data_IF_211038815840
#
_entry.id   IF_211038815840
#
_cell.length_a   1.000
_cell.length_b   1.000
_cell.length_c   1.000
_cell.angle_alpha   90.00
_cell.angle_beta   90.00
_cell.angle_gamma   90.00
#
_symmetry.space_group_name_H-M   'P 1'
#
loop_
_entity.id
_entity.type
_entity.pdbx_description
1 polymer ?
#
# COMPACT_ATOMS: atom_id res chain seq x y z
N UNK A 1 -20.67 20.75 -36.91
CA UNK A 1 -20.72 20.41 -35.50
C UNK A 1 -20.41 18.77 -35.13
N UNK A 2 -20.11 17.74 -35.95
CA UNK A 2 -20.06 16.28 -35.10
C UNK A 2 -19.09 15.62 -34.17
N UNK A 3 -17.90 16.36 -34.01
CA UNK A 3 -16.61 16.35 -33.05
C UNK A 3 -17.59 16.61 -31.29
N UNK A 4 -18.82 17.14 -30.80
CA UNK A 4 -19.17 17.16 -29.87
C UNK A 4 -19.71 15.74 -29.14
N UNK A 5 -20.57 15.28 -29.80
CA UNK A 5 -21.82 14.87 -29.73
C UNK A 5 -20.99 12.92 -29.49
N UNK A 6 -19.98 12.45 -30.42
CA UNK A 6 -18.92 11.45 -30.30
C UNK A 6 -17.99 11.97 -29.02
N UNK A 7 -17.55 12.99 -28.37
CA UNK A 7 -17.12 13.09 -26.72
C UNK A 7 -17.89 12.91 -25.82
N UNK A 8 -18.85 13.33 -25.82
CA UNK A 8 -20.28 12.91 -24.86
C UNK A 8 -20.31 11.56 -24.97
N UNK A 9 -20.58 10.81 -26.13
CA UNK A 9 -20.89 9.22 -26.62
C UNK A 9 -19.41 8.74 -25.91
N UNK A 10 -18.56 8.71 -25.78
CA UNK A 10 -17.28 8.25 -25.19
C UNK A 10 -17.43 8.31 -23.59
N UNK A 11 -17.67 9.66 -23.15
CA UNK A 11 -17.76 10.33 -21.77
C UNK A 11 -18.45 9.33 -21.04
N UNK A 12 -19.84 8.96 -21.39
CA UNK A 12 -20.58 8.31 -21.03
C UNK A 12 -20.45 7.15 -21.02
N UNK A 13 -19.70 6.16 -22.08
CA UNK A 13 -19.41 4.87 -22.34
C UNK A 13 -18.10 4.72 -20.91
N UNK A 14 -17.63 5.79 -20.22
CA UNK A 14 -16.35 5.46 -19.61
C UNK A 14 -17.33 5.44 -18.07
N UNK A 15 -18.25 6.10 -17.74
CA UNK A 15 -19.18 5.84 -16.49
C UNK A 15 -19.79 5.26 -16.34
N UNK A 16 -20.22 4.02 -17.79
CA UNK A 16 -21.02 3.10 -17.09
C UNK A 16 -19.77 2.28 -17.12
N UNK A 17 -18.68 1.94 -17.60
CA UNK A 17 -17.30 1.01 -17.40
C UNK A 17 -16.76 1.13 -16.22
N UNK A 18 -17.17 2.40 -15.61
CA UNK A 18 -16.16 2.85 -14.17
C UNK A 18 -16.92 2.16 -13.04
N UNK A 19 -18.81 2.58 -13.59
CA UNK A 19 -19.52 2.34 -12.10
C UNK A 19 -19.70 0.39 -12.36
N UNK A 20 -19.59 0.39 -13.49
CA UNK A 20 -19.46 -1.53 -13.49
C UNK A 20 -18.45 -2.11 -12.57
N UNK A 21 -17.51 -1.96 -13.13
CA UNK A 21 -15.81 -1.45 -12.08
C UNK A 21 -16.27 -1.74 -10.45
N UNK A 22 -17.02 -0.15 -10.03
CA UNK A 22 -16.61 -0.20 -9.22
C UNK A 22 -17.77 -1.05 -8.12
N UNK A 23 -18.93 -1.76 -9.38
CA UNK A 23 -20.00 -2.43 -9.18
C UNK A 23 -19.34 -3.81 -8.45
N UNK A 24 -18.14 -3.86 -9.60
CA UNK A 24 -17.63 -5.97 -9.41
C UNK A 24 -16.75 -5.80 -8.19
N UNK A 25 -16.25 -4.68 -7.52
CA UNK A 25 -15.09 -4.59 -6.74
C UNK A 25 -16.52 -4.60 -5.46
N UNK A 26 -16.92 -4.06 -5.13
CA UNK A 26 -18.42 -4.06 -3.93
C UNK A 26 -19.09 -5.16 -4.28
N UNK A 27 -18.94 -5.50 -5.02
CA UNK A 27 -19.72 -7.08 -5.36
C UNK A 27 -18.98 -8.13 -4.85
N UNK A 28 -17.68 -8.18 -5.56
CA UNK A 28 -16.61 -9.43 -5.14
C UNK A 28 -17.31 -10.41 -3.76
N UNK A 29 -16.96 -11.70 -3.64
CA UNK A 29 -17.33 -12.06 -2.14
C UNK A 29 -16.42 -12.10 -1.50
N UNK A 30 -15.54 -11.52 -1.89
CA UNK A 30 -13.86 -10.78 -0.56
C UNK A 30 -14.56 -9.52 -0.06
N UNK A 31 -14.79 -8.63 -1.24
CA UNK A 31 -15.43 -7.38 -0.03
C UNK A 31 -16.80 -7.35 0.57
N UNK A 32 -17.54 -8.50 0.27
CA UNK A 32 -18.59 -9.00 1.40
C UNK A 32 -18.21 -9.58 2.41
N UNK A 33 -17.05 -10.22 2.34
CA UNK A 33 -16.75 -10.95 3.55
C UNK A 33 -15.89 -10.13 4.37
N UNK A 34 -15.50 -9.33 4.36
CA UNK A 34 -14.61 -7.93 4.42
C UNK A 34 -15.84 -7.19 5.59
N UNK A 35 -16.95 -7.08 4.81
CA UNK A 35 -18.04 -6.17 5.18
C UNK A 35 -18.84 -7.12 6.51
N UNK A 36 -18.58 -8.21 6.15
CA UNK A 36 -18.63 -8.90 7.48
C UNK A 36 -18.27 -9.31 8.61
N UNK A 37 -16.45 -9.11 8.60
CA UNK A 37 -15.75 -9.16 9.31
C UNK A 37 -15.76 -7.93 10.78
N UNK A 38 -16.64 -8.58 11.58
CA UNK A 38 -16.98 -7.17 12.77
C UNK A 38 -15.75 -7.23 13.29
N UNK A 39 -14.37 -8.28 13.55
CA UNK A 39 -13.67 -8.52 14.55
C UNK A 39 -12.21 -7.57 13.80
N UNK A 40 -12.07 -7.74 12.20
CA UNK A 40 -11.50 -6.83 11.77
C UNK A 40 -11.60 -5.28 11.99
N UNK A 41 -12.66 -4.57 11.66
CA UNK A 41 -13.40 -3.60 11.40
C UNK A 41 -13.38 -2.81 12.86
N UNK A 42 -13.55 -3.69 14.09
CA UNK A 42 -13.50 -3.03 15.20
C UNK A 42 -12.12 -3.07 15.46
N UNK A 43 -11.28 -3.99 15.28
CA UNK A 43 -9.61 -3.71 15.14
C UNK A 43 -8.71 -2.21 14.68
N UNK A 44 -9.67 -2.22 13.76
CA UNK A 44 -8.99 -1.05 12.82
C UNK A 44 -9.84 0.25 12.23
N UNK A 45 -10.82 0.15 13.50
CA UNK A 45 -11.83 1.15 13.57
C UNK A 45 -11.30 2.78 13.19
N UNK A 46 -10.00 3.26 13.51
CA UNK A 46 -9.64 3.98 13.96
C UNK A 46 -8.82 4.76 12.75
N UNK A 47 -8.05 3.49 12.18
CA UNK A 47 -7.16 3.91 10.80
C UNK A 47 -8.58 3.98 9.30
N UNK A 48 -9.76 3.21 9.78
CA UNK A 48 -10.43 3.52 8.40
C UNK A 48 -11.40 4.75 8.92
N UNK A 49 -11.44 5.50 9.88
CA UNK A 49 -12.17 6.47 10.09
C UNK A 49 -11.36 7.50 10.06
N UNK A 50 -10.20 7.59 10.17
CA UNK A 50 -9.15 8.81 10.32
C UNK A 50 -8.94 8.88 8.60
N UNK A 51 -8.13 8.03 7.88
CA UNK A 51 -8.19 7.82 6.34
C UNK A 51 -8.73 8.05 5.66
N UNK A 52 -10.46 7.90 6.33
CA UNK A 52 -11.20 8.41 5.46
C UNK A 52 -11.98 9.51 5.55
N UNK A 53 -11.08 10.09 6.27
CA UNK A 53 -11.54 11.49 6.51
C UNK A 53 -10.60 12.29 5.72
N UNK A 54 -9.79 12.21 5.52
CA UNK A 54 -8.31 12.98 5.15
C UNK A 54 -8.21 12.31 3.68
N UNK A 55 -8.63 11.05 3.05
CA UNK A 55 -8.69 10.32 1.94
C UNK A 55 -8.48 11.44 0.36
N UNK A 56 -9.60 12.56 0.20
CA UNK A 56 -9.19 13.42 -0.37
C UNK A 56 -8.25 14.37 -0.55
N UNK A 57 -7.77 14.44 0.55
CA UNK A 57 -6.93 15.64 0.52
C UNK A 57 -5.33 15.14 1.04
N UNK A 58 -5.22 13.68 1.14
CA UNK A 58 -4.10 12.39 1.19
C UNK A 58 -2.53 13.08 0.90
N UNK A 59 -3.01 13.05 -0.47
CA UNK A 59 -1.73 13.36 -1.67
C UNK A 59 -1.36 14.86 -1.48
N UNK A 60 -2.13 15.85 -1.20
CA UNK A 60 -1.90 17.25 -1.49
C UNK A 60 -0.80 17.33 0.39
N UNK A 61 -1.72 16.49 1.41
CA UNK A 61 -1.04 17.23 2.92
C UNK A 61 0.15 16.46 2.71
N UNK A 62 0.53 15.17 2.48
CA UNK A 62 1.77 14.38 2.12
C UNK A 62 2.81 14.37 1.26
N UNK A 63 2.83 15.55 0.39
CA UNK A 63 3.09 15.81 -1.23
C UNK A 63 4.37 15.53 -1.07
N UNK A 64 5.08 16.73 -0.15
CA UNK A 64 6.56 16.11 0.13
C UNK A 64 7.11 15.02 0.81
N UNK A 65 6.57 14.56 1.38
CA UNK A 65 6.90 13.30 2.20
C UNK A 65 6.58 12.06 1.30
N UNK A 66 5.91 11.66 0.77
CA UNK A 66 5.74 11.10 -0.49
C UNK A 66 6.35 10.98 -1.45
N UNK A 67 7.03 12.61 -1.98
CA UNK A 67 7.66 12.42 -3.33
C UNK A 67 9.00 12.04 -2.60
N UNK A 68 9.50 12.40 -1.03
CA UNK A 68 11.02 12.19 -0.71
C UNK A 68 11.17 10.29 -0.59
N UNK A 69 9.84 10.01 -0.01
CA UNK A 69 9.94 8.45 0.13
C UNK A 69 10.20 7.61 -1.05
N UNK A 70 9.31 8.20 -1.99
CA UNK A 70 8.81 7.07 -3.09
C UNK A 70 9.71 7.54 -4.35
N UNK A 71 10.51 8.04 -4.17
CA UNK A 71 11.84 8.72 -5.16
C UNK A 71 13.04 7.65 -4.77
N UNK A 72 13.04 7.25 -3.80
CA UNK A 72 14.16 6.28 -3.07
C UNK A 72 13.38 5.08 -3.06
N UNK A 73 12.26 4.80 -2.73
CA UNK A 73 12.28 3.53 -3.21
C UNK A 73 11.89 2.98 -4.70
N UNK A 74 11.33 3.91 -5.83
CA UNK A 74 11.40 3.32 -6.66
C UNK A 74 12.82 3.46 -7.32
N UNK A 75 13.83 4.23 -6.92
CA UNK A 75 15.58 3.16 -7.64
C UNK A 75 15.44 2.50 -6.61
N UNK A 76 15.29 1.50 -5.79
CA UNK A 76 15.83 0.54 -4.94
C UNK A 76 15.32 -0.78 -5.38
N UNK A 77 14.03 -0.63 -5.97
CA UNK A 77 12.91 -1.65 -6.48
C UNK A 77 13.12 -2.64 -7.75
N UNK A 78 14.19 -1.40 -8.73
CA UNK A 78 15.00 -2.27 -9.61
C UNK A 78 14.47 -3.71 -10.03
N UNK A 79 12.76 -3.47 -10.43
CA UNK A 79 11.78 -4.63 -11.01
C UNK A 79 12.09 -4.54 -12.24
N UNK A 80 12.49 -5.54 -13.00
CA UNK A 80 12.35 -6.53 -14.33
C UNK A 80 10.89 -6.02 -14.95
N UNK A 81 9.90 -5.63 -14.36
CA UNK A 81 8.17 -5.36 -15.63
C UNK A 81 7.62 -6.26 -14.84
N UNK A 82 7.61 -7.63 -15.05
CA UNK A 82 7.23 -8.52 -15.57
C UNK A 82 6.17 -9.30 -13.56
N UNK A 83 7.23 -8.97 -13.12
CA UNK A 83 6.85 -9.36 -11.79
C UNK A 83 5.28 -9.39 -11.32
N UNK A 84 4.68 -9.92 -10.21
CA UNK A 84 3.62 -10.43 -9.63
C UNK A 84 3.76 -8.95 -8.37
N UNK A 85 3.36 -8.00 -8.11
CA UNK A 85 3.57 -7.13 -6.97
C UNK A 85 2.56 -7.37 -6.31
N UNK A 86 2.43 -6.98 -5.09
CA UNK A 86 1.13 -6.66 -3.96
C UNK A 86 1.92 -5.25 -3.76
N UNK A 87 1.18 -4.47 -3.41
CA UNK A 87 1.27 -3.00 -2.61
C UNK A 87 0.42 -2.63 -1.41
N UNK A 88 0.82 -3.43 -0.08
CA UNK A 88 0.18 -3.94 0.91
C UNK A 88 -0.52 -2.48 1.58
N UNK A 89 -1.55 -1.77 1.63
CA UNK A 89 -1.69 -0.61 1.89
C UNK A 89 -1.23 0.72 0.59
N UNK A 90 -1.99 0.28 -0.26
CA UNK A 90 -2.17 0.98 -1.53
C UNK A 90 -2.36 2.52 -1.42
N UNK A 91 -2.98 2.75 -0.44
CA UNK A 91 -3.84 4.13 -0.60
C UNK A 91 -4.62 4.79 -1.39
N UNK A 92 -4.41 6.12 -1.57
CA UNK A 92 -4.73 6.79 -3.14
C UNK A 92 -3.95 6.00 -4.53
N UNK A 93 -3.30 4.98 -4.06
CA UNK A 93 -2.67 4.24 -5.73
C UNK A 93 -1.40 5.02 -6.28
N UNK A 94 -0.81 6.12 -5.17
CA UNK A 94 0.41 6.95 -5.80
C UNK A 94 1.50 6.15 -6.26
N UNK A 95 1.78 5.13 -5.14
CA UNK A 95 2.98 4.51 -5.53
C UNK A 95 2.50 3.67 -6.88
N UNK A 96 1.89 2.41 -7.50
CA UNK A 96 1.30 1.65 -8.04
C UNK A 96 1.18 2.82 -9.57
N UNK A 97 0.70 3.81 -9.70
CA UNK A 97 0.68 5.21 -10.82
C UNK A 97 2.55 5.34 -10.78
N UNK A 98 3.23 5.19 -9.95
CA UNK A 98 4.93 5.30 -10.17
C UNK A 98 5.36 4.52 -10.91
N UNK A 99 5.66 3.16 -10.45
CA UNK A 99 5.91 1.94 -10.77
C UNK A 99 5.17 1.68 -12.41
N UNK A 100 3.57 1.94 -12.72
CA UNK A 100 3.45 1.59 -13.82
C UNK A 100 4.20 2.99 -15.01
N UNK A 101 4.39 4.34 -14.72
CA UNK A 101 5.35 5.15 -15.25
C UNK A 101 6.61 4.97 -15.71
N UNK A 102 7.22 4.65 -14.48
CA UNK A 102 8.89 4.30 -14.54
C UNK A 102 9.05 3.03 -15.14
N UNK A 103 8.51 1.79 -14.84
CA UNK A 103 8.70 0.72 -15.26
C UNK A 103 8.20 0.36 -16.75
N UNK A 104 7.29 1.08 -17.09
CA UNK A 104 6.29 0.14 -18.25
C UNK A 104 5.89 -0.95 -18.37
N UNK A 105 5.20 -0.57 -17.17
CA UNK A 105 5.18 -2.24 -16.13
C UNK A 105 3.86 -2.83 -17.19
N UNK A 106 4.37 -4.35 -17.19
CA UNK A 106 3.62 -5.10 -18.18
C UNK A 106 2.98 -6.50 -16.85
N UNK A 107 3.81 -6.80 -15.75
CA UNK A 107 3.30 -7.62 -14.62
C UNK A 107 2.12 -7.47 -14.42
N UNK A 108 1.84 -8.33 -13.04
CA UNK A 108 0.30 -7.84 -12.40
C UNK A 108 0.70 -6.99 -11.41
N UNK A 109 0.03 -6.36 -10.94
CA UNK A 109 -0.01 -5.32 -10.07
C UNK A 109 -1.49 -5.32 -9.26
N UNK A 110 -1.36 -6.12 -7.92
CA UNK A 110 -2.47 -5.97 -6.60
C UNK A 110 -2.35 -5.06 -6.15
N UNK A 111 -3.12 -4.12 -5.51
CA UNK A 111 -3.18 -2.76 -4.50
C UNK A 111 -4.16 -3.39 -3.63
N UNK A 112 -4.06 -3.13 -2.13
CA UNK A 112 -5.19 -3.52 -1.31
C UNK A 112 -4.81 -2.47 0.37
N UNK A 113 -6.13 -2.07 0.18
CA UNK A 113 -6.49 -1.24 1.51
C UNK A 113 -7.46 -1.61 2.42
N UNK A 114 -7.59 -1.21 3.71
CA UNK A 114 -8.60 -1.18 4.85
C UNK A 114 -9.63 -0.49 4.96
N UNK A 115 -8.89 0.87 3.97
CA UNK A 115 -9.84 2.23 4.10
C UNK A 115 -10.81 2.09 2.48
N UNK A 116 -11.96 1.86 2.28
CA UNK A 116 -12.96 1.84 1.47
C UNK A 116 -12.61 3.50 0.75
N UNK A 117 -12.65 4.48 1.06
CA UNK A 117 -11.90 5.51 0.78
C UNK A 117 -11.11 6.10 -0.12
N UNK A 118 -9.80 5.51 0.02
CA UNK A 118 -8.93 5.33 -0.36
C UNK A 118 -8.71 4.36 -1.56
N UNK A 119 -9.48 3.52 -1.67
CA UNK A 119 -9.61 2.57 -3.00
C UNK A 119 -10.16 3.57 -3.74
N UNK A 120 -11.75 4.26 -3.74
CA UNK A 120 -12.43 5.16 -4.21
C UNK A 120 -11.11 6.37 -5.09
N UNK A 121 -10.07 6.69 -4.14
CA UNK A 121 -9.62 7.50 -4.43
C UNK A 121 -8.31 6.89 -6.21
N UNK A 122 -8.16 5.52 -5.41
CA UNK A 122 -7.02 4.86 -5.97
C UNK A 122 -7.30 4.56 -7.53
N UNK A 123 -9.05 4.12 -7.65
CA UNK A 123 -9.74 3.93 -8.54
C UNK A 123 -10.01 4.82 -9.62
N UNK A 124 -10.31 5.85 -9.21
CA UNK A 124 -10.19 7.26 -9.77
C UNK A 124 -8.97 7.85 -10.08
N UNK A 125 -7.88 7.75 -9.88
CA UNK A 125 -6.43 7.73 -10.61
C UNK A 125 -6.55 6.96 -11.20
N UNK A 126 -6.47 6.02 -11.50
CA UNK A 126 -6.35 4.60 -12.58
C UNK A 126 -6.76 4.91 -13.71
N UNK A 127 -8.44 5.34 -13.54
CA UNK A 127 -9.04 5.73 -14.52
C UNK A 127 -9.34 6.91 -15.56
N UNK A 128 -8.42 7.97 -14.91
CA UNK A 128 -7.77 8.69 -15.91
C UNK A 128 -6.73 8.14 -16.80
N UNK A 129 -6.09 7.05 -16.28
CA UNK A 129 -4.89 6.35 -17.43
C UNK A 129 -5.13 5.15 -17.84
N UNK A 130 -5.75 5.52 -19.14
CA UNK A 130 -5.91 4.48 -20.21
C UNK A 130 -5.43 3.13 -20.05
N UNK A 131 -3.93 3.16 -19.85
CA UNK A 131 -2.86 2.23 -20.10
C UNK A 131 -2.65 1.21 -19.06
N UNK A 132 -3.25 1.37 -17.04
CA UNK A 132 -2.80 0.66 -16.70
C UNK A 132 -3.91 -0.55 -15.88
N UNK A 133 -4.98 -0.33 -16.91
CA UNK A 133 -6.46 -0.71 -16.48
C UNK A 133 -6.29 -2.49 -16.89
N UNK A 134 -5.02 -3.02 -17.71
CA UNK A 134 -5.37 -4.63 -17.65
C UNK A 134 -4.86 -5.15 -16.65
N UNK A 135 -3.67 -4.94 -15.96
CA UNK A 135 -2.95 -6.04 -14.97
C UNK A 135 -3.08 -5.45 -13.67
N UNK A 136 -3.87 -4.32 -13.51
CA UNK A 136 -3.93 -3.65 -12.27
C UNK A 136 -5.26 -4.26 -11.31
N UNK A 137 -5.29 -4.38 -10.24
CA UNK A 137 -6.63 -5.24 -9.60
C UNK A 137 -6.17 -4.54 -8.40
N UNK A 138 -7.31 -3.60 -7.56
CA UNK A 138 -7.77 -3.20 -6.28
C UNK A 138 -8.69 -3.91 -5.10
N UNK A 139 -8.41 -4.07 -4.05
CA UNK A 139 -9.15 -5.10 -3.39
C UNK A 139 -9.40 -4.16 -2.02
N UNK A 140 -10.42 -4.56 -0.85
CA UNK A 140 -10.84 -4.39 0.22
C UNK A 140 -10.04 -5.72 1.22
N UNK A 141 -8.96 -5.24 1.53
CA UNK A 141 -8.27 -6.17 2.53
C UNK A 141 -7.21 -5.85 4.22
N UNK A 142 -6.96 -6.57 4.78
CA UNK A 142 -6.25 -5.97 5.59
C UNK A 142 -4.88 -6.92 5.60
N UNK A 143 -3.38 -6.37 5.91
CA UNK A 143 -2.18 -7.39 5.85
C UNK A 143 -1.97 -8.65 6.37
N UNK A 144 -3.24 -9.05 7.36
CA UNK A 144 -3.47 -10.33 8.03
C UNK A 144 -4.19 -11.43 7.31
N UNK A 145 -4.75 -11.17 6.00
CA UNK A 145 -5.03 -11.65 5.58
C UNK A 145 -6.11 -11.16 3.98
N UNK A 146 -5.42 -11.02 2.82
CA UNK A 146 -5.93 -10.65 1.75
C UNK A 146 -6.24 -11.59 0.86
N UNK A 147 -6.07 -12.87 1.09
CA UNK A 147 -6.75 -13.94 0.00
C UNK A 147 -6.03 -14.21 -1.10
N UNK A 148 -4.44 -14.09 -1.50
CA UNK A 148 -3.51 -14.31 -2.28
C UNK A 148 -3.33 -15.73 -2.18
N UNK A 149 -2.84 -16.62 -3.38
CA UNK A 149 -2.57 -17.92 -3.04
C UNK A 149 -1.31 -17.79 -2.20
N UNK A 150 -1.06 -19.24 -1.77
CA UNK A 150 0.26 -19.01 -1.24
C UNK A 150 1.78 -19.31 -2.46
N UNK A 151 2.73 -18.93 -2.37
CA UNK A 151 3.81 -18.92 -2.90
C UNK A 151 3.48 -18.25 -4.03
N UNK A 152 2.88 -17.02 -4.22
CA UNK A 152 1.95 -16.75 -5.83
C UNK A 152 2.72 -15.65 -6.06
N UNK A 153 3.51 -14.88 -5.18
CA UNK A 153 3.68 -13.12 -5.52
C UNK A 153 5.02 -13.18 -5.44
N UNK A 154 5.70 -12.35 -6.09
CA UNK A 154 7.17 -12.20 -6.63
C UNK A 154 7.73 -11.06 -5.42
N UNK A 155 6.49 -9.61 -5.30
CA UNK A 155 7.68 -8.25 -4.59
C UNK A 155 6.17 -8.09 -4.09
N UNK A 156 6.06 -7.93 -2.46
CA UNK A 156 5.12 -7.09 -1.62
C UNK A 156 5.76 -5.90 -1.15
N UNK A 157 5.28 -4.77 -1.81
CA UNK A 157 6.03 -3.37 -1.36
C UNK A 157 4.84 -3.12 -0.01
N UNK A 158 5.79 -2.49 1.08
CA UNK A 158 4.70 -2.30 2.01
C UNK A 158 5.06 -0.74 2.83
N UNK A 159 4.24 -0.02 2.43
CA UNK A 159 4.97 1.98 3.07
C UNK A 159 4.40 2.25 4.07
N UNK A 160 4.32 2.73 4.49
CA UNK A 160 3.90 3.54 5.73
C UNK A 160 3.03 2.88 6.50
N UNK A 161 2.41 1.56 6.55
CA UNK A 161 1.39 0.72 7.28
C UNK A 161 1.72 0.27 8.72
N UNK A 162 2.79 -0.34 8.83
CA UNK A 162 3.70 -1.06 10.17
C UNK A 162 3.02 -0.19 11.17
N UNK A 163 3.51 1.04 11.11
CA UNK A 163 3.14 1.98 12.24
C UNK A 163 1.36 1.96 12.85
N UNK A 164 0.77 1.42 11.64
CA UNK A 164 -0.54 1.10 11.96
C UNK A 164 -1.27 -0.27 12.92
N UNK A 165 -0.21 -0.98 12.94
CA UNK A 165 -0.66 -2.62 12.71
C UNK A 165 -0.79 -2.54 14.36
N UNK A 166 -1.92 -3.49 15.43
CA UNK A 166 -1.47 -3.56 16.43
C UNK A 166 -0.42 -5.22 16.21
N UNK A 167 -0.45 -5.96 15.67
CA UNK A 167 -0.08 -7.01 15.63
C UNK A 167 0.80 -7.42 13.90
N UNK A 168 1.82 -6.46 13.94
CA UNK A 168 2.87 -7.03 12.51
C UNK A 168 2.74 -8.20 12.59
N UNK A 169 3.16 -9.33 13.14
CA UNK A 169 3.96 -10.62 13.57
C UNK A 169 2.63 -11.49 12.24
N UNK A 170 1.52 -10.67 12.26
CA UNK A 170 0.40 -12.07 11.41
C UNK A 170 0.69 -11.38 9.98
N UNK A 171 0.94 -9.75 10.04
CA UNK A 171 1.23 -9.27 8.45
C UNK A 171 2.29 -9.95 8.30
N UNK A 172 3.64 -10.07 8.46
CA UNK A 172 4.69 -10.51 7.97
C UNK A 172 4.35 -12.12 7.70
N UNK A 173 3.58 -12.83 8.67
CA UNK A 173 3.32 -14.32 8.75
C UNK A 173 2.64 -14.50 7.09
N UNK A 174 1.64 -13.92 6.98
CA UNK A 174 1.20 -13.70 5.78
C UNK A 174 1.67 -13.55 4.34
N UNK A 175 2.23 -12.53 4.52
CA UNK A 175 3.67 -11.83 3.80
C UNK A 175 4.69 -12.82 3.32
N UNK A 176 5.47 -13.54 3.75
CA UNK A 176 5.53 -14.69 3.83
C UNK A 176 5.34 -16.09 3.29
N UNK A 177 3.55 -16.44 3.72
CA UNK A 177 3.08 -17.02 3.31
C UNK A 177 3.08 -17.27 1.32
N UNK A 178 2.61 -15.65 0.81
CA UNK A 178 2.36 -15.32 -0.35
C UNK A 178 3.07 -15.41 -0.88
N UNK A 179 4.21 -14.76 -0.46
CA UNK A 179 6.11 -14.84 -1.48
C UNK A 179 5.65 -16.01 -2.01
N UNK A 180 6.51 -15.97 -3.24
CA UNK A 180 7.05 -17.44 -3.80
C UNK A 180 8.44 -17.61 -2.89
N UNK A 181 9.09 -18.50 -3.25
CA UNK A 181 10.92 -18.88 -2.65
C UNK A 181 11.29 -17.82 -3.44
N UNK A 182 12.51 -17.19 -2.61
CA UNK A 182 13.11 -16.58 -3.09
C UNK A 182 12.60 -14.43 -3.04
N UNK A 183 11.08 -14.93 -3.02
CA UNK A 183 10.29 -13.39 -3.23
C UNK A 183 10.47 -12.61 -2.39
N UNK A 184 10.21 -11.57 -2.63
CA UNK A 184 10.85 -9.88 -2.29
C UNK A 184 9.85 -9.26 -1.24
N UNK A 185 10.15 -9.11 -0.17
CA UNK A 185 9.79 -7.98 0.82
C UNK A 185 10.50 -6.82 0.69
N UNK A 186 9.65 -5.57 0.48
CA UNK A 186 9.98 -4.06 1.13
C UNK A 186 9.11 -3.39 1.59
N UNK A 187 9.82 -3.33 2.28
CA UNK A 187 8.98 -2.66 3.80
C UNK A 187 9.78 -1.34 3.86
N UNK A 188 8.86 -0.07 3.94
CA UNK A 188 9.45 1.42 4.48
C UNK A 188 8.49 2.03 5.18
N UNK A 189 9.37 2.59 6.32
CA UNK A 189 7.97 3.29 7.32
C UNK A 189 9.11 4.18 8.61
N UNK A 190 8.48 4.80 8.82
CA UNK A 190 9.00 5.71 10.10
C UNK A 190 10.01 4.81 10.51
N UNK A 191 11.46 5.41 11.03
CA UNK A 191 12.46 5.10 11.43
C UNK A 191 12.19 6.11 13.52
N UNK A 192 12.08 5.16 14.48
CA UNK A 192 12.30 5.98 15.64
C UNK A 192 13.34 5.99 16.11
N UNK A 193 14.44 5.47 15.72
CA UNK A 193 15.89 5.96 15.87
C UNK A 193 16.53 7.16 16.05
N UNK A 194 15.50 7.83 15.23
CA UNK A 194 15.83 9.37 14.92
C UNK A 194 14.69 10.11 15.83
N UNK A 195 15.56 10.89 16.59
CA UNK A 195 15.05 11.57 18.02
C UNK A 195 13.80 12.26 17.76
N UNK A 196 13.69 13.46 16.65
CA UNK A 196 13.08 13.91 16.39
C UNK A 196 11.46 13.13 15.73
N UNK A 197 11.44 11.59 15.07
CA UNK A 197 10.56 11.00 14.82
C UNK A 197 10.13 10.16 15.82
N UNK A 198 10.46 10.18 16.94
CA UNK A 198 10.39 9.04 18.04
C UNK A 198 9.86 10.46 19.26
N UNK A 199 9.70 11.70 18.54
CA UNK A 199 9.33 12.52 19.56
C UNK A 199 7.68 12.67 18.85
N UNK A 200 7.73 12.55 17.68
CA UNK A 200 6.32 12.90 16.25
C UNK A 200 5.61 11.45 16.82
N UNK A 201 6.18 10.26 17.49
CA UNK A 201 5.49 8.92 17.18
C UNK A 201 5.03 8.57 18.93
N UNK A 202 5.61 9.65 19.48
CA UNK A 202 5.07 9.82 21.06
C UNK A 202 3.70 10.80 21.22
N UNK A 203 3.83 11.64 20.80
CA UNK A 203 2.72 12.51 20.09
C UNK A 203 1.44 12.17 19.14
N UNK A 204 2.20 11.40 18.53
CA UNK A 204 0.65 11.04 17.52
C UNK A 204 0.47 9.82 18.23
N UNK A 205 0.92 8.64 19.33
CA UNK A 205 -0.04 7.57 19.95
C UNK A 205 -0.50 8.29 20.79
N UNK A 206 -1.04 9.66 21.15
CA UNK A 206 -1.80 10.73 22.37
C UNK A 206 -2.88 11.35 21.25
N UNK A 207 -2.63 11.83 20.19
CA UNK A 207 -3.25 12.78 19.47
C UNK A 207 -4.06 11.83 18.20
N UNK A 208 -3.47 10.34 17.32
CA UNK A 208 -3.85 10.03 16.83
C UNK A 208 -4.03 8.81 16.95
N UNK A 209 -5.05 8.20 16.96
CA UNK A 209 -5.64 6.63 17.44
C UNK A 209 -5.57 5.43 16.73
N UNK A 210 -5.37 6.24 14.90
CA UNK A 210 -4.90 5.19 14.02
C UNK A 210 -3.14 5.07 14.40
N UNK A 211 -2.46 5.61 15.27
CA UNK A 211 -1.31 5.44 14.91
C UNK A 211 -1.05 4.78 16.30
N UNK A 212 -0.52 3.34 15.92
CA UNK A 212 0.30 2.45 17.33
C UNK A 212 1.15 2.25 17.76
N UNK A 213 2.25 2.23 17.01
CA UNK A 213 4.01 2.52 17.17
C UNK A 213 5.15 2.13 15.89
N UNK A 214 5.56 3.37 15.99
CA UNK A 214 6.62 3.98 14.54
C UNK A 214 8.06 2.43 15.67
N UNK A 215 8.29 1.90 14.33
CA UNK A 215 9.98 1.09 15.49
C UNK A 215 11.08 1.59 14.91
N UNK A 216 12.16 1.13 16.09
CA UNK A 216 13.75 1.23 15.51
C UNK A 216 14.20 0.37 14.47
N UNK A 217 15.29 0.75 13.82
CA UNK A 217 15.86 -0.37 12.39
C UNK A 217 15.91 -1.58 13.44
N UNK A 218 16.34 -1.74 14.76
CA UNK A 218 16.53 -2.86 15.76
C UNK A 218 15.69 -3.81 16.00
N UNK A 219 14.77 -3.07 16.44
CA UNK A 219 12.66 -3.57 16.07
C UNK A 219 12.59 -4.52 15.19
N UNK A 220 13.19 -3.55 14.23
CA UNK A 220 12.52 -3.80 12.60
C UNK A 220 13.11 -4.96 12.06
N UNK A 221 14.70 -4.55 11.95
CA UNK A 221 15.47 -6.16 12.13
C UNK A 221 15.11 -7.47 12.66
N UNK A 222 14.79 -7.42 13.46
CA UNK A 222 14.54 -8.95 15.27
C UNK A 222 13.32 -9.27 14.39
N UNK A 223 12.21 -8.33 14.36
CA UNK A 223 10.80 -8.46 13.82
C UNK A 223 11.10 -9.28 12.32
N UNK A 224 11.78 -8.68 11.22
CA UNK A 224 11.88 -9.57 9.82
C UNK A 224 12.58 -10.61 10.03
N UNK A 225 13.74 -11.24 11.14
CA UNK A 225 14.56 -12.17 10.90
C UNK A 225 13.29 -13.57 11.57
N UNK A 226 12.96 -12.85 12.80
CA UNK A 226 12.11 -13.79 13.37
C UNK A 226 10.98 -14.83 12.40
N UNK A 227 10.76 -13.71 11.27
CA UNK A 227 9.64 -14.25 10.27
C UNK A 227 10.21 -14.64 9.37
N UNK A 228 11.40 -15.41 9.37
CA UNK A 228 12.40 -15.95 8.15
C UNK A 228 12.42 -14.87 7.60
N UNK A 229 12.57 -13.69 7.02
CA UNK A 229 13.12 -12.80 6.40
C UNK A 229 14.56 -12.67 6.16
N UNK A 230 15.33 -13.19 5.44
CA UNK A 230 16.72 -12.37 5.48
C UNK A 230 16.76 -11.03 4.67
N UNK A 231 17.19 -9.67 5.33
CA UNK A 231 17.79 -8.61 4.90
C UNK A 231 19.15 -9.18 3.68
N UNK A 232 17.97 -8.35 3.08
CA UNK A 232 18.88 -7.79 1.39
C UNK A 232 20.19 -6.46 1.50
N UNK A 233 19.23 -5.51 1.69
CA UNK A 233 19.38 -4.19 1.90
C UNK A 233 18.79 -3.41 2.97
N UNK A 234 19.35 -2.39 4.08
CA UNK A 234 19.05 -1.43 4.54
C UNK A 234 18.91 -0.43 4.67
N UNK A 235 18.39 0.74 4.47
CA UNK A 235 18.88 2.27 4.27
C UNK A 235 17.73 2.85 5.10
N UNK A 236 18.34 3.97 6.35
CA UNK A 236 17.59 5.17 6.52
C UNK A 236 17.88 6.50 6.08
N UNK A 237 16.80 7.57 6.52
CA UNK A 237 17.26 9.03 5.58
C UNK A 237 16.45 9.63 6.61
N UNK A 238 16.48 11.26 6.51
CA UNK A 238 15.71 11.86 6.81
C UNK A 238 14.54 12.14 5.46
N UNK A 239 13.41 11.55 5.62
CA UNK A 239 12.20 12.15 4.45
C UNK A 239 11.85 13.83 4.70
N UNK A 240 11.98 14.32 5.82
CA UNK A 240 11.46 15.84 6.20
C UNK A 240 12.60 15.91 7.00
N UNK A 241 12.68 17.48 7.73
CA UNK A 241 13.69 18.07 8.54
C UNK A 241 13.04 17.28 9.93
N UNK A 242 11.89 16.68 9.85
CA UNK A 242 11.31 16.07 11.31
C UNK A 242 11.48 14.68 11.47
N UNK A 243 10.94 14.16 10.14
CA UNK A 243 10.53 12.49 9.93
C UNK A 243 11.47 11.91 9.13
N UNK A 244 12.38 11.33 10.20
CA UNK A 244 13.09 9.64 9.71
C UNK A 244 12.34 8.57 9.08
N UNK A 245 12.78 7.71 8.19
CA UNK A 245 11.99 6.76 7.55
C UNK A 245 13.58 5.42 7.78
N UNK A 246 12.98 4.40 7.17
CA UNK A 246 13.90 3.68 7.34
C UNK A 246 13.42 2.60 6.19
N UNK A 247 13.95 1.77 5.77
CA UNK A 247 13.34 0.75 4.58
C UNK A 247 14.77 -0.03 4.64
N UNK A 248 13.88 -1.78 4.21
CA UNK A 248 14.86 -2.31 3.95
C UNK A 248 14.17 -3.77 2.95
N UNK A 249 15.34 -4.14 2.19
CA UNK A 249 14.78 -4.64 1.49
C UNK A 249 15.31 -6.04 1.79
N UNK A 250 14.07 -7.25 1.94
CA UNK A 250 14.45 -8.85 2.31
C UNK A 250 13.84 -9.82 1.37
N UNK A 251 14.65 -10.99 1.70
CA UNK A 251 14.34 -12.07 0.84
C UNK A 251 13.40 -12.86 1.96
N UNK A 252 12.53 -14.08 1.38
CA UNK A 252 11.69 -15.07 2.42
C UNK A 252 12.91 -15.59 2.23
N UNK A 253 13.38 -16.34 3.04
CA UNK A 253 14.52 -17.41 3.97
C UNK A 253 13.79 -18.60 3.57
N UNK A 254 14.37 -19.85 2.60
CA UNK A 254 13.68 -20.70 2.54
C UNK A 254 14.07 -21.94 3.94
#
# INVERSE_FOLDING_TARGET
>A
MPKKKTNMKKAKRKITNHSAKLKKTKSSSRYKSYLKDKATKKRYKNVIEEYTSIAHIYDERWKKYLKATEDILLKQLKLKGRETIIDAGCGTGSLICNIQENYKYKGKIIGFDITPAMLDIAELRFTKKKKFKTNLQLELAHCENFGAKKDSVDIIICTNVFHHLPHPEHALNEFYRVLKNSGRLVLLDFCNDYPSTKLLDTVARIFHKAHHKSYSSDEMKDLLKKHKFKISSFKKWKATKLVGVMMFDARKRT
#
